data_IF_393497842040
#
_entry.id   IF_393497842040
#
_cell.length_a   1.000
_cell.length_b   1.000
_cell.length_c   1.000
_cell.angle_alpha   90.00
_cell.angle_beta   90.00
_cell.angle_gamma   90.00
#
_symmetry.space_group_name_H-M   'P 1'
#
loop_
_entity.id
_entity.type
_entity.pdbx_description
1 polymer ?
#
# COMPACT_ATOMS: atom_id res chain seq x y z
N UNK A 1 -1.23 -16.11 -15.89
CA UNK A 1 -0.80 -15.86 -15.20
C UNK A 1 -1.90 -14.57 -14.63
N UNK A 2 -2.82 -14.98 -13.50
CA UNK A 2 -3.79 -14.07 -12.82
C UNK A 2 -2.89 -12.75 -12.62
N UNK A 3 -3.53 -11.37 -13.15
CA UNK A 3 -2.83 -10.24 -12.75
C UNK A 3 -3.07 -10.00 -11.11
N UNK A 4 -1.69 -9.57 -10.21
CA UNK A 4 -1.51 -10.13 -8.92
C UNK A 4 -2.26 -8.49 -8.80
N UNK A 5 -2.62 -7.85 -9.46
CA UNK A 5 -3.19 -6.39 -9.09
C UNK A 5 -4.52 -6.93 -8.98
N UNK A 6 -5.42 -7.59 -9.20
CA UNK A 6 -6.78 -8.53 -9.23
C UNK A 6 -6.73 -9.29 -8.42
N UNK A 7 -5.88 -9.43 -7.45
CA UNK A 7 -5.89 -10.14 -6.36
C UNK A 7 -7.31 -9.33 -5.18
N UNK A 8 -7.67 -9.96 -4.51
CA UNK A 8 -8.90 -9.64 -4.06
C UNK A 8 -8.30 -9.86 -2.10
N UNK A 9 -8.51 -8.56 -1.90
CA UNK A 9 -8.11 -8.31 -0.52
C UNK A 9 -9.29 -7.83 -0.04
N UNK A 10 -10.13 -7.94 1.49
CA UNK A 10 -11.01 -8.01 2.38
C UNK A 10 -10.82 -6.68 3.18
N UNK A 11 -9.03 -6.05 3.04
CA UNK A 11 -9.21 -4.70 3.38
C UNK A 11 -9.23 -4.65 5.29
N UNK A 12 -9.48 -6.44 5.54
CA UNK A 12 -9.66 -6.28 7.40
C UNK A 12 -8.28 -6.11 7.76
N UNK A 13 -7.22 -6.78 7.04
CA UNK A 13 -5.79 -6.57 7.85
C UNK A 13 -4.73 -5.95 6.84
N UNK A 14 -3.61 -5.68 7.38
CA UNK A 14 -2.67 -5.82 6.24
C UNK A 14 -2.33 -6.99 5.50
N UNK A 15 -2.29 -7.13 4.56
CA UNK A 15 -2.02 -8.09 3.38
C UNK A 15 -0.46 -8.35 3.29
N UNK A 16 0.12 -9.63 3.03
CA UNK A 16 1.47 -9.84 2.83
C UNK A 16 1.23 -10.59 1.32
N UNK A 17 -0.39 -10.43 0.60
CA UNK A 17 0.18 -11.54 -0.27
C UNK A 17 -1.30 -13.01 -0.33
N UNK A 18 -1.57 -13.25 -1.22
CA UNK A 18 -2.87 -13.93 -1.66
C UNK A 18 -2.62 -15.31 -0.61
N UNK A 19 -1.98 -15.88 -0.23
CA UNK A 19 -1.59 -17.24 0.44
C UNK A 19 -0.77 -17.12 1.69
N UNK A 20 -0.31 -15.67 2.18
CA UNK A 20 -0.08 -15.26 3.27
C UNK A 20 -0.95 -14.46 4.71
N UNK A 21 -0.55 -15.23 5.76
CA UNK A 21 -2.07 -14.70 6.62
C UNK A 21 -1.41 -13.09 6.86
N UNK A 22 -2.14 -12.31 7.28
CA UNK A 22 -2.02 -11.10 7.66
C UNK A 22 -1.93 -10.55 8.55
N UNK A 23 -1.25 -8.96 9.02
CA UNK A 23 -1.68 -8.85 10.14
C UNK A 23 -1.32 -8.72 11.90
N UNK A 24 -3.09 -9.14 11.23
CA UNK A 24 -4.05 -9.39 12.49
C UNK A 24 -2.73 -10.82 13.14
N UNK A 25 -2.50 -11.93 12.32
CA UNK A 25 -2.13 -12.71 13.10
C UNK A 25 -0.43 -12.93 12.91
N UNK A 26 0.33 -11.95 11.50
CA UNK A 26 1.84 -12.04 12.11
C UNK A 26 2.08 -11.43 12.86
N UNK A 27 1.61 -10.23 12.86
CA UNK A 27 1.84 -9.14 14.00
C UNK A 27 3.31 -8.36 13.23
N UNK A 28 3.78 -8.12 11.79
CA UNK A 28 4.97 -7.74 11.43
C UNK A 28 4.74 -6.50 11.06
N UNK A 29 4.37 -5.49 11.18
CA UNK A 29 4.01 -3.88 11.03
C UNK A 29 3.48 -3.32 12.80
N UNK A 30 3.30 -3.88 13.06
CA UNK A 30 2.66 -3.40 14.81
C UNK A 30 1.60 -2.07 14.84
N UNK A 31 1.65 -1.46 15.88
CA UNK A 31 0.86 -0.27 16.29
C UNK A 31 1.34 0.57 14.75
N UNK A 32 0.38 1.33 13.87
CA UNK A 32 0.83 1.92 13.33
C UNK A 32 0.09 3.40 12.99
N UNK A 33 -0.89 3.30 14.13
CA UNK A 33 -1.59 4.53 14.41
C UNK A 33 -0.01 5.54 14.75
N UNK A 34 -1.17 6.71 13.83
CA UNK A 34 0.10 8.38 13.73
C UNK A 34 1.13 7.92 13.03
N UNK A 35 1.87 6.87 12.95
CA UNK A 35 2.68 6.62 12.01
C UNK A 35 2.77 7.38 10.60
N UNK A 36 4.37 7.40 9.93
CA UNK A 36 3.94 8.07 8.54
C UNK A 36 4.32 6.71 8.12
N UNK A 37 3.41 5.95 6.96
CA UNK A 37 3.43 4.72 6.28
C UNK A 37 3.16 4.48 4.57
N UNK A 38 3.98 3.82 3.98
CA UNK A 38 4.42 4.35 2.84
C UNK A 38 3.59 2.69 2.08
N UNK A 39 2.63 2.37 1.15
CA UNK A 39 2.65 1.49 0.65
C UNK A 39 3.44 1.88 -1.12
N UNK A 40 4.32 1.02 -1.18
CA UNK A 40 5.05 0.60 -2.33
C UNK A 40 4.68 -0.34 -3.78
N UNK A 41 4.11 0.65 -4.60
CA UNK A 41 3.50 -0.72 -5.75
C UNK A 41 2.04 -1.41 -5.06
N UNK A 42 0.90 -0.50 -5.53
CA UNK A 42 -0.43 -0.96 -4.62
C UNK A 42 -0.16 -2.25 -5.06
N UNK A 43 -0.92 -3.26 -3.93
CA UNK A 43 -1.40 -4.72 -4.70
C UNK A 43 -2.94 -5.02 -3.99
N UNK A 44 -3.95 -5.75 -4.66
CA UNK A 44 -5.07 -6.21 -4.57
C UNK A 44 -6.16 -5.30 -4.87
N UNK A 45 -7.24 -5.59 -4.46
CA UNK A 45 -8.63 -4.80 -4.69
C UNK A 45 -8.35 -3.66 -3.65
N UNK A 46 -8.05 -3.82 -2.20
CA UNK A 46 -7.89 -2.89 -1.21
C UNK A 46 -6.82 -3.03 -0.64
N UNK A 47 -6.19 -1.54 -1.41
CA UNK A 47 -4.90 -1.31 -0.98
C UNK A 47 -4.19 -1.26 0.61
N UNK A 48 -3.40 -1.92 0.95
CA UNK A 48 -2.53 -2.06 1.97
C UNK A 48 -2.84 -0.30 2.89
N UNK A 49 -2.74 0.25 2.09
CA UNK A 49 -2.85 1.55 2.12
C UNK A 49 -3.75 2.75 3.03
N UNK A 50 -4.84 2.21 2.94
CA UNK A 50 -6.16 1.82 2.76
C UNK A 50 -6.72 1.74 4.45
N UNK A 51 -6.01 0.09 4.74
CA UNK A 51 -6.39 -0.56 5.58
C UNK A 51 -5.60 -0.20 6.97
N UNK A 52 -4.26 0.90 7.16
CA UNK A 52 -3.21 1.35 7.42
C UNK A 52 -3.50 2.56 8.10
N UNK A 53 -4.23 3.47 6.69
CA UNK A 53 -4.88 4.95 7.05
C UNK A 53 -6.25 4.44 8.21
N UNK A 54 -7.32 3.52 8.30
CA UNK A 54 -8.13 3.19 8.63
C UNK A 54 -8.06 2.68 9.99
N UNK A 55 -6.63 2.24 10.04
CA UNK A 55 -6.07 1.91 11.69
C UNK A 55 -5.47 3.03 12.33
N UNK A 56 -5.34 4.41 11.68
CA UNK A 56 -4.92 5.45 12.17
C UNK A 56 -3.72 6.02 11.89
N UNK A 57 -2.81 5.29 10.73
CA UNK A 57 -2.00 5.78 9.81
C UNK A 57 -1.59 7.24 9.09
N UNK A 58 -0.52 7.94 8.67
CA UNK A 58 -0.90 8.84 7.74
C UNK A 58 -0.25 8.22 6.51
N UNK A 59 -0.80 7.60 5.71
CA UNK A 59 -0.42 6.87 4.79
C UNK A 59 -0.59 7.48 3.00
N UNK A 60 0.80 7.05 2.81
CA UNK A 60 1.09 7.57 1.20
C UNK A 60 1.27 5.80 0.35
N UNK A 61 0.79 5.87 -0.57
CA UNK A 61 0.67 5.02 -1.54
C UNK A 61 1.43 5.43 -3.18
N UNK A 62 2.10 4.39 -3.66
CA UNK A 62 2.73 5.07 -4.96
C UNK A 62 2.22 4.13 -5.71
N UNK A 63 2.27 4.21 -6.78
CA UNK A 63 2.05 3.18 -7.96
C UNK A 63 2.36 3.53 -9.58
N UNK A 64 2.87 2.99 -10.63
CA UNK A 64 3.25 3.79 -11.93
C UNK A 64 2.36 3.45 -12.56
N UNK A 65 1.27 3.06 -12.35
CA UNK A 65 -0.06 2.44 -13.08
C UNK A 65 -1.08 3.54 -12.58
N UNK A 66 -1.43 4.63 -13.48
CA UNK A 66 -2.82 5.78 -13.45
C UNK A 66 -3.55 5.19 -13.26
N UNK A 67 -4.75 3.80 -14.16
CA UNK A 67 -5.45 3.15 -13.68
C UNK A 67 -6.02 2.39 -12.02
N UNK A 68 -4.74 1.78 -11.75
CA UNK A 68 -4.51 1.59 -10.13
C UNK A 68 -4.83 2.34 -9.03
N UNK A 69 -4.17 3.27 -9.47
CA UNK A 69 -4.05 4.68 -8.43
C UNK A 69 -5.59 5.37 -8.52
N UNK A 70 -6.48 5.63 -9.82
CA UNK A 70 -7.77 5.84 -10.03
C UNK A 70 -8.28 4.70 -9.01
N UNK A 71 -8.33 4.06 -9.11
CA UNK A 71 -8.83 3.17 -8.18
C UNK A 71 -8.84 3.24 -6.92
N UNK A 72 -7.56 2.81 -6.47
CA UNK A 72 -6.91 3.32 -4.94
C UNK A 72 -7.98 4.58 -4.30
N UNK A 73 -7.91 5.82 -5.27
CA UNK A 73 -8.62 6.87 -4.79
C UNK A 73 -9.96 6.63 -4.37
N UNK A 74 -10.73 5.92 -5.11
CA UNK A 74 -12.08 5.55 -5.28
C UNK A 74 -12.16 4.68 -4.06
N UNK A 75 -11.35 3.41 -3.62
CA UNK A 75 -11.45 2.90 -2.59
C UNK A 75 -11.22 3.57 -1.41
N UNK A 76 -10.77 4.32 -1.13
CA UNK A 76 -10.09 5.58 0.01
C UNK A 76 -11.38 6.46 0.28
N UNK A 77 -12.12 6.73 -0.47
CA UNK A 77 -13.11 7.77 -0.71
C UNK A 77 -14.18 6.47 -0.12
N UNK A 78 -14.71 5.70 -0.49
CA UNK A 78 -15.33 4.60 -0.22
C UNK A 78 -15.19 3.98 1.51
N UNK A 79 -14.00 4.05 1.90
CA UNK A 79 -13.34 3.85 2.81
C UNK A 79 -13.66 4.88 4.01
N UNK A 80 -13.70 5.89 3.90
CA UNK A 80 -13.68 7.32 4.59
C UNK A 80 -12.57 7.73 4.91
N UNK A 81 -11.28 7.31 4.38
CA UNK A 81 -10.14 7.50 4.58
C UNK A 81 -9.00 8.26 3.71
N UNK A 82 -8.15 8.97 4.23
CA UNK A 82 -7.10 9.75 3.54
C UNK A 82 -5.84 9.16 3.34
N UNK A 83 -5.37 8.87 2.47
CA UNK A 83 -4.64 8.50 1.79
C UNK A 83 -3.78 9.71 0.74
N UNK A 84 -2.63 9.77 0.57
CA UNK A 84 -1.82 10.84 -0.15
C UNK A 84 -1.28 9.49 -1.33
N UNK A 85 -1.50 9.72 -2.70
CA UNK A 85 -1.19 8.91 -3.92
C UNK A 85 -0.75 9.35 -4.55
N UNK A 86 0.49 8.71 -4.91
CA UNK A 86 1.16 9.65 -6.54
C UNK A 86 1.84 8.70 -7.77
N UNK A 87 1.00 8.58 -8.84
CA UNK A 87 1.52 8.18 -9.79
C UNK A 87 3.13 8.27 -10.39
N UNK A 88 3.66 7.15 -9.77
CA UNK A 88 5.55 7.11 -10.21
C UNK A 88 5.91 6.32 -10.05
N UNK A 89 6.93 6.24 -10.70
CA UNK A 89 8.14 5.26 -11.00
C UNK A 89 8.78 4.54 -9.61
N UNK A 90 8.90 3.68 -8.99
CA UNK A 90 8.63 3.05 -7.39
C UNK A 90 10.18 2.98 -7.44
N UNK A 91 11.27 3.22 -8.17
CA UNK A 91 12.71 4.17 -8.30
C UNK A 91 12.70 5.49 -7.64
N UNK A 92 12.05 6.13 -8.11
CA UNK A 92 11.48 7.81 -8.11
C UNK A 92 10.70 7.87 -6.83
N UNK A 93 11.26 7.99 -5.63
CA UNK A 93 10.81 8.35 -4.82
C UNK A 93 11.02 9.94 -4.28
N UNK A 94 11.36 11.19 -5.40
CA UNK A 94 11.54 12.34 -5.14
C UNK A 94 10.38 12.72 -4.20
N UNK A 95 9.13 12.41 -4.21
CA UNK A 95 7.72 13.18 -3.24
C UNK A 95 7.94 12.63 -1.96
N UNK A 96 8.60 11.71 -1.35
CA UNK A 96 9.15 11.74 -0.25
C UNK A 96 10.74 12.57 -0.18
N UNK A 97 10.94 13.54 -0.05
CA UNK A 97 12.06 14.64 -0.19
C UNK A 97 11.76 15.12 1.52
N UNK A 98 12.96 14.42 2.46
CA UNK A 98 13.58 14.94 3.59
C UNK A 98 12.76 14.21 4.68
N UNK A 99 11.68 13.28 4.10
CA UNK A 99 10.73 12.63 5.34
C UNK A 99 11.13 11.34 5.73
N UNK A 100 10.45 10.98 7.16
CA UNK A 100 10.87 9.90 7.51
C UNK A 100 9.65 9.52 7.59
N UNK A 101 9.70 8.08 7.34
CA UNK A 101 9.44 7.00 7.08
C UNK A 101 8.85 5.81 7.88
N UNK A 102 8.27 5.38 8.55
CA UNK A 102 8.59 4.70 9.70
C UNK A 102 8.26 3.33 9.30
N UNK A 103 7.40 2.95 8.02
CA UNK A 103 7.34 1.67 7.70
C UNK A 103 6.62 1.65 6.26
N UNK A 104 7.37 0.60 5.58
CA UNK A 104 7.32 0.62 3.94
C UNK A 104 6.58 -0.68 3.61
N UNK A 105 5.72 -0.81 3.39
CA UNK A 105 5.39 -2.52 2.85
C UNK A 105 5.31 -2.06 1.24
N UNK A 106 5.42 -3.31 0.68
CA UNK A 106 5.87 -3.70 -0.98
C UNK A 106 5.58 -5.40 -0.87
N UNK A 107 4.13 -5.60 -1.55
CA UNK A 107 3.74 -7.10 -1.82
C UNK A 107 4.10 -7.14 -3.46
N UNK A 108 4.45 -8.32 -3.69
CA UNK A 108 4.80 -8.28 -5.26
C UNK A 108 5.47 -7.39 -6.36
N UNK A 109 6.06 -6.41 -6.23
CA UNK A 109 6.24 -5.26 -6.60
C UNK A 109 7.89 -5.12 -6.98
N UNK A 110 8.57 -5.51 -6.15
CA UNK A 110 10.17 -5.94 -6.19
C UNK A 110 10.55 -6.82 -6.84
N UNK A 111 10.55 -6.56 -8.49
CA UNK A 111 11.27 -7.52 -9.25
C UNK A 111 12.76 -7.28 -8.90
N UNK A 112 13.86 -8.23 -9.10
CA UNK A 112 15.27 -8.23 -9.52
C UNK A 112 15.20 -7.35 -10.43
N UNK A 113 15.63 -6.15 -11.30
CA UNK A 113 15.93 -5.56 -12.32
C UNK A 113 17.46 -5.35 -12.04
N UNK A 114 17.72 -7.05 -12.41
CA UNK A 114 19.30 -7.07 -12.95
C UNK A 114 19.51 -6.58 -13.99
N UNK A 115 20.44 -5.48 -14.22
CA UNK A 115 21.23 -4.70 -14.85
C UNK A 115 22.33 -5.35 -14.83
#
# INVERSE_FOLDING_TARGET
>A
MSDARWTVTDGRTISFGPTVYGDDELRVCGDVRGKRVLELGIFGTTPNSITMAQKGARSIAVDPHRDVIQRARQAATNAEVAVEFHEADLADLGFLMNAVVDLVVCVHQIDMNTD
#
